data_IF_405898469773
#
_entry.id   IF_405898469773
#
_cell.length_a   1.000
_cell.length_b   1.000
_cell.length_c   1.000
_cell.angle_alpha   90.00
_cell.angle_beta   90.00
_cell.angle_gamma   90.00
#
_symmetry.space_group_name_H-M   'P 1'
#
loop_
_entity.id
_entity.type
_entity.pdbx_description
1 polymer ?
#
# COMPACT_ATOMS: atom_id res chain seq x y z
N UNK A 1 28.26 -23.09 -17.96
CA UNK A 1 26.75 -23.30 -18.70
C UNK A 1 25.89 -22.60 -17.92
N UNK A 2 25.53 -21.30 -18.34
CA UNK A 2 24.47 -20.38 -18.12
C UNK A 2 23.07 -20.71 -17.99
N UNK A 3 22.60 -21.60 -17.20
CA UNK A 3 21.06 -21.89 -17.71
C UNK A 3 20.29 -20.61 -16.74
N UNK A 4 19.34 -20.38 -18.31
CA UNK A 4 18.46 -19.30 -18.14
C UNK A 4 17.58 -19.65 -17.18
N UNK A 5 17.37 -18.78 -16.10
CA UNK A 5 16.14 -18.97 -15.28
C UNK A 5 14.98 -19.02 -16.80
N UNK A 6 13.72 -20.00 -16.58
CA UNK A 6 12.81 -19.38 -17.28
C UNK A 6 12.09 -18.45 -16.19
N UNK A 7 11.53 -17.57 -16.72
CA UNK A 7 10.45 -17.00 -15.55
C UNK A 7 9.60 -17.91 -15.06
N UNK A 8 9.19 -17.77 -13.93
CA UNK A 8 8.23 -18.61 -13.44
C UNK A 8 6.58 -18.30 -14.52
N UNK A 9 5.60 -19.16 -14.67
CA UNK A 9 4.25 -18.80 -15.09
C UNK A 9 3.95 -18.45 -14.51
N UNK A 10 3.53 -17.03 -15.23
CA UNK A 10 2.73 -15.74 -14.38
C UNK A 10 2.01 -15.88 -13.63
N UNK A 11 1.93 -16.08 -12.12
CA UNK A 11 1.25 -16.32 -10.95
C UNK A 11 0.57 -14.52 -11.64
N UNK A 12 -0.52 -14.86 -10.69
CA UNK A 12 -1.42 -12.79 -10.98
C UNK A 12 -1.06 -12.79 -9.63
N UNK A 13 -0.23 -12.28 -9.53
CA UNK A 13 0.15 -10.92 -8.00
C UNK A 13 -0.81 -10.16 -8.30
N UNK A 14 -1.21 -10.44 -7.06
CA UNK A 14 -2.22 -9.06 -6.19
C UNK A 14 -1.40 -7.73 -6.71
N UNK A 15 -2.41 -6.66 -7.14
CA UNK A 15 -2.08 -5.42 -7.41
C UNK A 15 -1.74 -4.77 -6.15
N UNK A 16 -0.80 -4.15 -5.84
CA UNK A 16 -0.30 -3.27 -4.53
C UNK A 16 -1.90 -2.35 -4.22
N UNK A 17 -2.28 -2.81 -2.84
CA UNK A 17 -3.41 -2.29 -2.41
C UNK A 17 -3.35 -0.57 -2.37
N UNK A 18 -2.04 0.02 -2.13
CA UNK A 18 -2.06 1.54 -2.13
C UNK A 18 -1.40 2.07 -3.95
N UNK A 19 -1.83 3.17 -3.84
CA UNK A 19 -1.52 4.23 -5.03
C UNK A 19 -0.38 5.00 -4.36
N UNK A 20 1.12 4.83 -5.01
CA UNK A 20 1.95 5.37 -4.11
C UNK A 20 2.65 5.85 -5.21
N UNK A 21 3.13 7.40 -5.07
CA UNK A 21 3.62 7.94 -5.58
C UNK A 21 5.41 8.00 -6.20
N UNK A 22 5.86 7.60 -6.75
CA UNK A 22 7.60 6.84 -7.23
C UNK A 22 7.29 5.38 -7.34
N UNK A 23 5.57 4.35 -7.16
CA UNK A 23 6.03 2.96 -6.94
C UNK A 23 6.60 2.90 -8.18
N UNK A 24 7.14 1.39 -8.11
CA UNK A 24 8.32 0.65 -8.73
C UNK A 24 7.65 -0.16 -9.43
N UNK A 25 6.29 -0.36 -9.63
CA UNK A 25 5.50 -1.55 -10.16
C UNK A 25 5.95 -1.48 -11.87
N UNK A 26 6.35 -0.62 -11.96
CA UNK A 26 6.43 -0.44 -13.57
C UNK A 26 8.04 -0.80 -14.06
N UNK A 27 8.71 -0.62 -12.65
CA UNK A 27 10.49 -1.17 -13.09
C UNK A 27 10.62 -2.53 -12.75
N UNK A 28 9.74 -3.13 -11.93
CA UNK A 28 9.82 -4.52 -11.94
C UNK A 28 10.07 -5.42 -12.29
N UNK A 29 10.25 -5.25 -13.83
CA UNK A 29 10.59 -6.50 -15.13
C UNK A 29 11.90 -6.02 -15.21
N UNK A 30 12.43 -4.95 -14.85
CA UNK A 30 13.69 -4.35 -15.44
C UNK A 30 14.77 -4.80 -14.10
N UNK A 31 14.52 -4.55 -12.94
CA UNK A 31 14.70 -4.82 -11.54
C UNK A 31 15.24 -6.21 -11.95
N UNK A 32 14.03 -7.40 -12.11
CA UNK A 32 14.26 -8.72 -11.89
C UNK A 32 15.20 -9.07 -13.17
N UNK A 33 15.43 -8.38 -14.00
CA UNK A 33 16.08 -8.94 -15.49
C UNK A 33 17.81 -8.69 -14.76
N UNK A 34 18.47 -7.85 -13.74
CA UNK A 34 19.46 -7.38 -13.75
C UNK A 34 19.76 -8.07 -12.37
N UNK A 35 18.96 -8.49 -11.38
CA UNK A 35 19.18 -8.92 -10.20
C UNK A 35 20.33 -10.31 -10.29
N UNK A 36 21.27 -10.51 -9.77
CA UNK A 36 22.13 -11.91 -9.36
C UNK A 36 20.90 -12.90 -8.94
N UNK A 37 21.48 -13.97 -8.98
CA UNK A 37 21.14 -15.53 -7.96
C UNK A 37 21.48 -14.73 -6.79
N UNK A 38 20.32 -14.90 -5.72
CA UNK A 38 20.46 -14.40 -4.35
C UNK A 38 19.65 -15.47 -3.70
N UNK A 39 19.93 -15.49 -2.63
CA UNK A 39 18.79 -16.49 -1.15
C UNK A 39 18.54 -15.26 -0.47
N UNK A 40 19.16 -13.83 -0.10
CA UNK A 40 18.74 -12.92 0.41
C UNK A 40 18.61 -11.43 -0.37
N UNK A 41 17.17 -10.98 -0.32
CA UNK A 41 17.05 -9.52 -1.31
C UNK A 41 16.64 -8.61 0.00
N UNK A 42 17.38 -7.11 0.23
CA UNK A 42 16.91 -5.87 1.06
C UNK A 42 16.20 -4.95 0.17
N UNK A 43 14.71 -4.43 0.51
CA UNK A 43 14.33 -3.80 -0.08
C UNK A 43 14.16 -2.76 0.51
N UNK A 44 15.10 -1.46 0.79
CA UNK A 44 15.40 -0.48 1.96
C UNK A 44 14.31 0.86 1.62
N UNK A 45 13.63 0.96 0.26
CA UNK A 45 12.57 2.19 0.24
C UNK A 45 11.59 1.14 -0.29
N UNK A 46 11.11 0.38 0.56
CA UNK A 46 9.49 -0.48 0.04
C UNK A 46 8.33 -0.21 -0.74
N UNK A 47 7.62 1.49 -0.07
CA UNK A 47 6.98 2.22 -0.59
C UNK A 47 5.57 1.45 -0.40
N UNK A 48 4.90 1.55 -1.84
CA UNK A 48 3.92 0.40 -1.84
C UNK A 48 4.18 -1.36 -2.26
N UNK A 49 5.09 -1.62 -1.93
CA UNK A 49 5.84 -2.94 -2.15
C UNK A 49 5.44 -3.15 -3.96
N UNK A 50 5.51 -2.11 -4.75
CA UNK A 50 5.22 -2.33 -5.67
C UNK A 50 5.92 -3.50 -6.53
N UNK A 51 7.59 -3.46 -6.35
CA UNK A 51 8.53 -4.21 -7.09
C UNK A 51 8.38 -5.70 -5.95
N UNK A 52 7.94 -5.88 -5.18
CA UNK A 52 7.91 -6.90 -4.11
C UNK A 52 6.90 -8.31 -4.79
N UNK A 53 5.56 -7.44 -5.05
CA UNK A 53 4.28 -8.01 -5.70
C UNK A 53 4.15 -8.52 -6.69
N UNK A 54 5.63 -7.73 -7.91
CA UNK A 54 5.76 -8.06 -9.53
C UNK A 54 6.06 -9.33 -9.02
N UNK A 55 7.13 -9.84 -8.29
CA UNK A 55 7.84 -11.29 -8.46
C UNK A 55 7.66 -12.00 -7.42
N UNK A 56 7.57 -13.32 -7.39
CA UNK A 56 7.86 -13.63 -6.27
C UNK A 56 9.16 -15.05 -6.35
N UNK A 57 9.69 -14.67 -5.29
CA UNK A 57 11.12 -15.56 -5.38
C UNK A 57 10.84 -16.67 -4.38
N UNK A 58 10.49 -18.33 -5.26
CA UNK A 58 10.79 -19.35 -4.12
C UNK A 58 12.11 -19.15 -3.64
N UNK A 59 12.36 -19.75 -2.06
CA UNK A 59 13.57 -19.80 -1.16
C UNK A 59 14.42 -18.58 -1.13
N UNK A 60 13.95 -17.27 -1.37
CA UNK A 60 14.28 -15.66 -0.94
C UNK A 60 13.82 -15.47 0.17
N UNK A 61 14.90 -15.65 1.38
CA UNK A 61 15.01 -14.48 2.30
C UNK A 61 14.29 -13.38 2.25
N UNK A 62 13.15 -12.15 2.90
CA UNK A 62 12.90 -11.19 2.21
C UNK A 62 12.97 -9.92 3.70
N UNK A 63 13.64 -8.69 3.49
CA UNK A 63 13.64 -7.94 4.21
C UNK A 63 13.24 -6.37 3.71
N UNK A 64 12.06 -5.79 4.02
CA UNK A 64 11.72 -4.81 3.35
C UNK A 64 11.78 -3.84 4.67
N UNK A 65 12.24 -2.45 4.36
CA UNK A 65 12.50 -1.48 4.90
C UNK A 65 11.73 0.34 3.87
N UNK A 66 11.13 1.05 5.11
CA UNK A 66 10.62 2.04 4.48
C UNK A 66 10.77 3.24 5.90
N UNK A 67 11.47 4.59 5.56
CA UNK A 67 11.21 5.83 6.23
C UNK A 67 9.80 6.01 6.56
N UNK A 68 8.72 5.55 6.10
CA UNK A 68 7.72 6.17 6.19
C UNK A 68 6.82 5.33 7.10
N UNK A 69 6.92 5.63 8.64
CA UNK A 69 6.27 4.60 10.16
C UNK A 69 4.82 4.34 9.57
N UNK A 70 3.81 5.82 8.64
CA UNK A 70 2.52 5.66 8.47
C UNK A 70 2.48 4.10 7.82
N UNK A 71 3.37 3.95 6.87
CA UNK A 71 2.76 2.99 6.00
C UNK A 71 4.01 1.85 6.41
N UNK A 72 4.74 1.79 7.08
CA UNK A 72 5.25 0.76 7.86
C UNK A 72 4.32 0.15 8.85
N UNK A 73 3.54 1.30 9.85
CA UNK A 73 2.01 0.45 10.54
C UNK A 73 1.18 -0.20 9.93
N UNK A 74 0.50 0.43 8.87
CA UNK A 74 -0.11 -0.13 7.45
C UNK A 74 -0.04 -1.70 7.38
N UNK A 75 1.80 -1.86 6.57
CA UNK A 75 1.58 -3.48 6.64
C UNK A 75 2.09 -4.27 8.02
N UNK A 76 2.43 -3.48 8.91
CA UNK A 76 2.24 -4.32 10.16
C UNK A 76 0.61 -5.04 10.75
N UNK A 77 -0.22 -3.59 10.28
CA UNK A 77 -1.65 -4.11 10.66
C UNK A 77 -2.11 -5.18 9.77
N UNK A 78 -1.53 -5.30 8.38
CA UNK A 78 -2.25 -6.49 7.67
C UNK A 78 -1.41 -7.83 8.02
N UNK A 79 -0.55 -7.89 8.44
CA UNK A 79 -0.17 -8.72 9.38
C UNK A 79 -0.59 -9.45 10.14
N UNK A 80 -1.23 -8.91 11.30
CA UNK A 80 -1.87 -9.09 12.71
C UNK A 80 -3.12 -9.51 11.82
N UNK A 81 -3.87 -10.72 12.05
CA UNK A 81 -5.22 -10.84 11.64
C UNK A 81 -6.19 -9.75 12.39
N UNK A 82 -5.97 -9.31 13.95
CA UNK A 82 -6.89 -8.90 14.97
C UNK A 82 -7.15 -7.59 13.99
N UNK A 83 -5.46 -6.81 13.89
CA UNK A 83 -5.54 -5.46 13.61
C UNK A 83 -6.34 -5.39 12.17
N UNK A 84 -5.79 -6.72 11.33
CA UNK A 84 -6.90 -6.42 10.09
C UNK A 84 -7.65 -6.44 9.87
N UNK A 85 -8.61 -7.21 10.20
CA UNK A 85 -9.95 -7.17 10.97
C UNK A 85 -10.63 -5.64 10.96
N UNK A 86 -10.04 -5.49 12.12
CA UNK A 86 -10.40 -4.02 12.62
C UNK A 86 -10.23 -2.47 11.21
N UNK A 87 -9.34 -2.68 11.24
CA UNK A 87 -8.38 -2.00 9.83
C UNK A 87 -9.54 -2.11 8.70
N UNK A 88 -9.92 -3.04 8.04
CA UNK A 88 -10.75 -3.59 6.92
C UNK A 88 -12.25 -3.03 7.15
N UNK A 89 -12.69 -3.76 8.80
CA UNK A 89 -14.34 -2.63 8.61
C UNK A 89 -13.88 -1.16 9.08
N UNK A 90 -12.87 -0.47 9.28
CA UNK A 90 -13.15 1.06 9.55
C UNK A 90 -13.47 1.26 8.20
N UNK A 91 -12.29 0.78 7.18
CA UNK A 91 -12.32 0.67 5.61
C UNK A 91 -13.80 0.77 5.00
N UNK A 92 -13.83 -0.38 5.69
CA UNK A 92 -15.62 -0.95 4.39
C UNK A 92 -16.64 0.54 5.01
N UNK A 93 -16.49 0.63 5.69
CA UNK A 93 -17.82 1.64 6.54
C UNK A 93 -17.06 3.16 6.25
N UNK A 94 -16.07 3.23 5.75
CA UNK A 94 -15.69 5.33 5.01
C UNK A 94 -15.98 5.20 3.32
N UNK A 95 -16.70 5.85 3.24
CA UNK A 95 -17.24 6.23 1.55
C UNK A 95 -15.90 6.52 0.81
N UNK A 96 -15.37 6.66 -0.36
CA UNK A 96 -15.06 7.87 -1.23
C UNK A 96 -15.73 8.98 -0.91
N UNK A 97 -14.92 10.00 -0.37
CA UNK A 97 -15.53 11.40 -0.35
C UNK A 97 -14.53 12.59 0.34
N UNK A 98 -14.94 13.87 -0.42
CA UNK A 98 -14.32 14.80 -0.08
C UNK A 98 -14.39 14.78 1.40
N UNK A 99 -15.30 15.15 2.62
CA UNK A 99 -15.52 15.32 3.92
C UNK A 99 -14.47 13.92 4.57
N UNK A 100 -14.38 12.97 3.95
CA UNK A 100 -13.70 11.57 4.82
C UNK A 100 -12.05 12.04 4.93
N UNK A 101 -11.62 12.25 3.30
CA UNK A 101 -10.39 12.74 2.73
C UNK A 101 -10.16 14.35 3.82
N UNK A 102 -10.89 14.77 3.78
CA UNK A 102 -10.01 15.80 4.75
C UNK A 102 -10.40 15.68 6.06
N UNK A 103 -11.45 14.74 6.62
CA UNK A 103 -11.19 14.60 8.30
C UNK A 103 -9.82 13.60 8.80
N UNK A 104 -9.54 12.23 7.69
CA UNK A 104 -8.25 12.00 7.22
C UNK A 104 -6.94 12.67 7.18
N UNK A 105 -7.05 13.81 6.44
CA UNK A 105 -5.77 14.85 6.66
C UNK A 105 -5.82 15.33 7.48
N UNK A 106 -6.47 16.12 8.32
CA UNK A 106 -6.65 16.40 9.63
C UNK A 106 -6.21 15.83 11.10
N UNK A 107 -6.39 14.55 10.73
CA UNK A 107 -5.93 13.48 12.06
C UNK A 107 -4.28 13.42 11.44
N UNK A 108 -4.09 13.00 10.40
CA UNK A 108 -2.28 12.86 10.04
C UNK A 108 -1.87 14.04 10.21
N UNK A 109 -2.55 15.18 9.94
CA UNK A 109 -1.39 16.50 10.71
C UNK A 109 -1.17 16.46 12.13
N UNK A 110 -1.92 15.66 12.71
CA UNK A 110 -1.75 15.63 13.96
C UNK A 110 -0.70 14.44 14.46
N UNK A 111 -0.49 13.56 13.76
CA UNK A 111 0.64 12.35 13.57
C UNK A 111 1.76 13.66 13.52
N UNK A 112 1.72 13.90 12.36
CA UNK A 112 2.93 15.22 12.18
C UNK A 112 3.87 15.79 13.26
N UNK A 113 2.86 16.45 13.72
CA UNK A 113 3.07 17.19 15.25
C UNK A 113 3.58 16.36 16.38
N UNK A 114 3.74 15.19 16.11
CA UNK A 114 3.74 14.43 17.59
C UNK A 114 4.05 13.15 16.93
N UNK A 115 5.51 13.49 15.65
CA UNK A 115 5.87 12.33 15.32
C UNK A 115 6.69 11.60 16.26
N UNK A 116 7.53 12.23 16.40
CA UNK A 116 8.40 11.22 18.04
C UNK A 116 7.93 10.22 18.79
N UNK A 117 6.79 10.80 19.36
CA UNK A 117 5.86 10.40 20.53
C UNK A 117 5.19 9.14 19.57
N UNK A 118 4.97 9.49 18.65
CA UNK A 118 3.91 8.17 17.73
C UNK A 118 4.81 7.35 17.08
N UNK A 119 5.73 7.85 16.64
CA UNK A 119 7.27 7.20 16.16
C UNK A 119 7.28 5.59 17.03
N UNK A 120 7.68 5.84 18.77
CA UNK A 120 7.31 5.32 20.08
C UNK A 120 6.59 4.43 20.35
N UNK A 121 5.42 4.57 19.72
CA UNK A 121 4.03 4.31 20.00
C UNK A 121 3.97 3.05 19.37
N UNK A 122 4.25 3.28 17.96
CA UNK A 122 3.97 2.15 16.61
C UNK A 122 5.04 1.55 16.87
N UNK A 123 6.30 1.73 17.16
CA UNK A 123 7.04 0.73 17.86
C UNK A 123 7.11 -0.39 18.32
N UNK A 124 6.61 -0.08 19.65
CA UNK A 124 5.46 -0.84 20.29
C UNK A 124 4.65 -1.84 20.08
N UNK A 125 3.54 -0.99 19.48
CA UNK A 125 1.66 -1.69 19.03
C UNK A 125 1.81 -0.93 17.45
N UNK A 126 1.64 -1.63 16.02
CA UNK A 126 0.87 -1.22 15.77
C UNK A 126 -0.86 -0.94 15.66
N UNK A 127 -1.46 0.30 15.14
CA UNK A 127 -2.69 0.90 15.29
C UNK A 127 -3.46 1.31 13.99
N UNK A 128 -4.68 0.33 13.98
CA UNK A 128 -5.26 -0.13 12.85
C UNK A 128 -6.18 1.52 12.44
N UNK A 129 -6.35 2.15 13.59
CA UNK A 129 -6.48 3.65 13.75
C UNK A 129 -6.10 4.37 12.78
N UNK A 130 -4.60 4.82 12.89
CA UNK A 130 -3.78 5.49 12.05
C UNK A 130 -3.74 4.84 10.52
N UNK A 131 -3.89 3.26 10.73
CA UNK A 131 -3.60 2.97 9.33
C UNK A 131 -4.63 3.66 8.10
N UNK A 132 -6.01 3.58 9.00
CA UNK A 132 -7.25 3.73 8.18
C UNK A 132 -6.81 4.96 7.33
N UNK A 133 -6.72 5.97 8.84
CA UNK A 133 -6.41 7.04 8.10
C UNK A 133 -5.40 7.76 7.18
N UNK A 134 -4.39 7.13 7.08
CA UNK A 134 -3.07 6.98 6.45
C UNK A 134 -3.84 6.25 4.73
N UNK A 135 -4.65 4.84 4.83
CA UNK A 135 -5.29 4.50 3.80
C UNK A 135 -5.92 5.29 3.08
N UNK A 136 -6.95 6.03 3.71
CA UNK A 136 -7.88 6.99 3.05
C UNK A 136 -7.03 7.94 2.53
N UNK A 137 -6.04 8.83 3.04
CA UNK A 137 -5.19 10.01 2.76
C UNK A 137 -4.69 9.50 1.52
N UNK A 138 -3.79 8.51 1.22
CA UNK A 138 -3.32 7.81 0.21
C UNK A 138 -4.40 8.01 -0.94
N UNK A 139 -5.46 6.97 -0.61
CA UNK A 139 -6.26 6.46 -2.03
C UNK A 139 -7.25 7.42 -2.66
N UNK A 140 -7.46 8.42 -1.61
CA UNK A 140 -8.72 9.33 -2.02
C UNK A 140 -7.71 10.14 -2.21
N UNK A 141 -6.41 10.58 -2.35
CA UNK A 141 -5.34 11.99 -3.51
C UNK A 141 -5.12 11.16 -4.65
N UNK A 142 -4.53 12.50 -5.68
CA UNK A 142 -4.57 12.67 -6.76
C UNK A 142 -3.02 11.64 -6.76
N UNK A 143 -3.22 10.56 -7.35
CA UNK A 143 -1.63 9.60 -7.74
C UNK A 143 -1.34 8.84 -6.41
N UNK A 144 -1.99 9.10 -5.39
CA UNK A 144 -1.73 8.86 -3.94
C UNK A 144 -0.80 9.99 -3.57
N UNK A 145 -0.62 11.03 -4.05
CA UNK A 145 0.55 12.28 -3.47
C UNK A 145 -0.30 13.05 -1.93
N UNK A 146 -1.11 12.48 -1.58
CA UNK A 146 -1.68 12.98 -0.60
C UNK A 146 -1.39 14.07 -0.02
N UNK A 147 -1.59 15.20 -1.32
CA UNK A 147 -1.44 16.69 -1.42
C UNK A 147 -3.08 17.01 -1.59
N UNK A 148 -3.61 16.88 -2.28
CA UNK A 148 -4.91 17.44 -2.66
C UNK A 148 -6.17 15.41 -2.94
N UNK A 149 -7.57 16.04 -2.37
CA UNK A 149 -8.56 14.82 -2.59
C UNK A 149 -8.71 14.60 -4.06
N UNK A 150 -8.60 13.32 -4.70
CA UNK A 150 -9.04 12.99 -6.17
C UNK A 150 -10.32 13.33 -6.23
N UNK A 151 -11.05 14.47 -6.99
CA UNK A 151 -12.49 14.55 -7.62
C UNK A 151 -13.17 13.59 -8.42
N UNK A 152 -14.30 13.24 -7.82
CA UNK A 152 -15.16 12.21 -8.80
C UNK A 152 -15.29 12.84 -10.20
N UNK A 153 -14.52 12.00 -11.45
CA UNK A 153 -15.02 12.77 -12.45
C UNK A 153 -16.77 12.27 -13.26
N UNK A 154 -17.38 13.49 -13.71
CA UNK A 154 -18.71 12.65 -14.37
C UNK A 154 -18.98 12.10 -15.56
N UNK A 155 -18.06 11.64 -16.43
CA UNK A 155 -17.74 11.33 -17.38
C UNK A 155 -16.92 9.73 -17.35
N UNK A 156 -16.16 9.77 -16.17
CA UNK A 156 -15.45 8.64 -15.74
C UNK A 156 -16.02 7.56 -15.06
N UNK A 157 -16.80 6.54 -15.73
CA UNK A 157 -17.48 4.86 -14.68
C UNK A 157 -16.31 3.70 -15.37
N UNK A 158 -16.50 3.16 -14.46
CA UNK A 158 -15.74 1.89 -14.38
C UNK A 158 -17.27 0.72 -13.24
N UNK A 159 -17.35 -0.51 -14.51
CA UNK A 159 -18.51 -0.92 -13.66
C UNK A 159 -19.96 -0.23 -13.29
N UNK A 160 -20.15 0.19 -13.90
CA UNK A 160 -21.81 1.34 -13.76
C UNK A 160 -21.69 2.17 -12.70
N UNK A 161 -20.18 2.57 -11.94
CA UNK A 161 -20.15 3.61 -11.19
C UNK A 161 -18.90 4.08 -11.31
N UNK A 162 -18.74 5.44 -10.24
CA UNK A 162 -17.48 6.46 -10.78
C UNK A 162 -16.29 5.54 -10.41
N UNK A 163 -15.42 6.04 -11.63
CA UNK A 163 -13.84 4.99 -11.37
C UNK A 163 -13.25 5.02 -10.11
N UNK A 164 -13.61 6.24 -9.87
CA UNK A 164 -12.75 6.55 -7.96
C UNK A 164 -13.50 5.62 -6.94
N UNK A 165 -14.87 5.53 -6.83
CA UNK A 165 -15.47 4.94 -6.18
C UNK A 165 -14.91 3.01 -6.47
N UNK A 166 -15.30 2.53 -7.75
CA UNK A 166 -15.16 1.46 -7.71
C UNK A 166 -13.69 1.22 -8.05
N UNK A 167 -12.53 1.85 -8.23
CA UNK A 167 -11.20 2.02 -7.29
C UNK A 167 -10.76 1.50 -5.84
N UNK A 168 -11.90 2.27 -5.06
CA UNK A 168 -11.75 2.70 -3.19
C UNK A 168 -12.13 1.05 -3.17
N UNK A 169 -13.23 0.59 -3.64
CA UNK A 169 -13.38 -0.46 -2.85
C UNK A 169 -13.01 -2.22 -3.65
N UNK A 170 -12.55 -1.89 -5.19
CA UNK A 170 -11.24 -2.89 -5.34
C UNK A 170 -10.02 -2.97 -4.35
N UNK A 171 -9.77 -1.33 -3.95
CA UNK A 171 -8.61 -1.32 -2.84
C UNK A 171 -8.82 -2.26 -1.44
N UNK A 172 -9.69 -2.05 -1.10
CA UNK A 172 -10.15 -2.59 -0.28
C UNK A 172 -10.69 -4.09 -0.35
N UNK A 173 -10.87 -4.74 -1.21
CA UNK A 173 -11.42 -5.89 -1.34
C UNK A 173 -9.56 -6.82 -1.38
N UNK A 174 -9.06 -6.43 -2.20
CA UNK A 174 -7.60 -6.34 -2.43
C UNK A 174 -6.82 -6.50 -1.87
N UNK A 175 -7.29 -6.07 -0.17
CA UNK A 175 -6.38 -6.05 0.99
C UNK A 175 -6.59 -7.86 1.62
N UNK A 176 -7.39 -8.42 1.55
CA UNK A 176 -7.27 -10.06 1.51
C UNK A 176 -6.23 -10.96 0.92
N UNK A 177 -5.93 -10.33 -0.69
CA UNK A 177 -4.77 -11.24 -0.93
C UNK A 177 -3.22 -10.54 -0.56
N UNK A 178 -2.95 -9.65 0.32
CA UNK A 178 -1.90 -9.35 0.38
C UNK A 178 -1.54 -10.08 1.93
#
# INVERSE_FOLDING_TARGET
>A
MNATLTPPSREVFPNPPLKWFGGKTYLAPHIHRLAPRHTFRGIPYGGALGELWSWSYQGVSEVVNDIDLQLTNLWRCLQDRTLFEQLRRELELTPFGRPFYDAAAAVMQLWERHAAERAEELDREPSPFWAARFFVLVRQSRGGDRKGFAPLSISRLRRGVNEQASAWWTAIDGLWEV
#
